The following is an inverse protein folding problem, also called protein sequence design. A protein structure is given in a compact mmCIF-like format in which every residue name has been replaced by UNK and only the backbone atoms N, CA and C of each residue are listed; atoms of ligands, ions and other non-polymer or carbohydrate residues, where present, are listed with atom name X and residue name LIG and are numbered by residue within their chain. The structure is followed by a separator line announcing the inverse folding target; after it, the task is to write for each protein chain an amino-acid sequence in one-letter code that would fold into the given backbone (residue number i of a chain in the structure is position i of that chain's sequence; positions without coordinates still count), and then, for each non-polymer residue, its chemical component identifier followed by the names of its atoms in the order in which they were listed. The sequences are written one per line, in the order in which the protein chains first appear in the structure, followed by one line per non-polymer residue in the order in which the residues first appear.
data_IF_711610878168
#
_entry.id   IF_711610878168
#
_cell.length_a   1.000
_cell.length_b   1.000
_cell.length_c   1.000
_cell.angle_alpha   90.00
_cell.angle_beta   90.00
_cell.angle_gamma   90.00
#
_symmetry.space_group_name_H-M   'P 1'
#
loop_
_entity.id
_entity.type
_entity.pdbx_description
1 polymer ?
#
# COMPACT_ATOMS: atom_id res chain seq x y z
N UNK A 1 16.12 -11.51 -20.47
CA UNK A 1 16.13 -12.09 -19.21
C UNK A 1 16.79 -12.94 -18.24
N UNK A 2 17.19 -12.60 -17.07
CA UNK A 2 17.97 -13.05 -15.95
C UNK A 2 17.84 -14.33 -15.66
N UNK A 3 16.74 -15.27 -16.14
CA UNK A 3 15.86 -16.47 -15.37
C UNK A 3 16.43 -17.40 -16.42
N UNK A 4 16.97 -17.71 -17.05
CA UNK A 4 17.29 -18.49 -18.48
C UNK A 4 18.99 -18.66 -18.42
N UNK A 5 19.67 -19.49 -17.62
CA UNK A 5 20.84 -19.75 -17.92
C UNK A 5 21.34 -20.25 -19.49
N UNK A 6 22.06 -19.14 -20.06
CA UNK A 6 22.09 -19.17 -21.69
C UNK A 6 23.58 -19.74 -21.70
N UNK A 7 23.95 -20.78 -20.84
CA UNK A 7 24.92 -21.34 -21.08
C UNK A 7 24.25 -23.02 -21.78
N UNK A 8 23.15 -23.34 -21.32
CA UNK A 8 22.81 -24.62 -21.22
C UNK A 8 21.88 -24.73 -21.91
N UNK A 9 20.91 -23.84 -22.95
CA UNK A 9 19.70 -24.12 -24.12
C UNK A 9 20.33 -24.14 -25.15
N UNK A 10 19.73 -24.52 -26.30
CA UNK A 10 20.33 -24.51 -27.59
C UNK A 10 19.60 -23.08 -28.12
N UNK A 11 20.10 -22.59 -28.87
CA UNK A 11 19.45 -21.08 -29.69
C UNK A 11 17.84 -21.36 -30.21
N UNK A 12 17.57 -22.14 -30.63
CA UNK A 12 16.27 -23.01 -31.11
C UNK A 12 15.26 -22.98 -30.15
N UNK A 13 16.02 -23.84 -28.69
CA UNK A 13 14.86 -23.65 -28.09
C UNK A 13 14.86 -22.43 -27.46
N UNK A 14 15.87 -21.67 -27.05
CA UNK A 14 15.62 -20.28 -26.54
C UNK A 14 14.88 -19.55 -27.15
N UNK A 15 14.54 -19.48 -28.29
CA UNK A 15 13.69 -18.93 -29.03
C UNK A 15 12.22 -19.49 -29.07
N UNK A 16 11.85 -20.72 -28.99
CA UNK A 16 10.44 -21.25 -28.93
C UNK A 16 10.08 -20.96 -27.29
N UNK A 17 11.29 -21.01 -26.42
CA UNK A 17 10.97 -20.18 -24.85
C UNK A 17 10.47 -18.97 -24.78
N UNK A 18 11.16 -18.16 -25.09
CA UNK A 18 11.03 -16.51 -24.84
C UNK A 18 9.63 -16.93 -25.58
N UNK A 19 9.67 -17.01 -26.85
CA UNK A 19 7.98 -16.80 -27.42
C UNK A 19 6.84 -17.27 -26.89
N UNK A 20 7.25 -18.45 -26.10
CA UNK A 20 6.15 -19.35 -25.23
C UNK A 20 5.83 -18.29 -23.96
N UNK A 21 7.16 -17.95 -23.51
CA UNK A 21 7.10 -17.10 -22.72
C UNK A 21 6.38 -15.63 -22.36
N UNK A 22 6.61 -15.05 -23.69
CA UNK A 22 6.36 -13.88 -24.24
C UNK A 22 4.90 -13.82 -23.91
N UNK A 23 4.00 -14.87 -25.01
CA UNK A 23 3.23 -14.61 -24.79
C UNK A 23 2.13 -14.90 -24.27
N UNK A 24 2.85 -16.49 -22.94
CA UNK A 24 2.01 -16.61 -21.50
C UNK A 24 2.33 -15.92 -20.67
N UNK A 25 2.65 -14.43 -20.76
CA UNK A 25 3.66 -13.87 -19.86
C UNK A 25 1.83 -12.68 -20.30
N UNK A 26 2.26 -12.18 -21.59
CA UNK A 26 1.04 -11.15 -22.18
C UNK A 26 -0.63 -11.61 -21.79
N UNK A 27 -0.67 -12.82 -22.14
CA UNK A 27 -1.86 -13.47 -21.77
C UNK A 27 -2.58 -13.41 -19.89
N UNK A 28 -1.14 -13.98 -19.06
CA UNK A 28 -1.41 -13.87 -18.15
C UNK A 28 -1.64 -12.52 -17.06
N UNK A 29 -0.92 -11.78 -17.71
CA UNK A 29 -0.81 -10.32 -17.13
C UNK A 29 -2.82 -9.30 -17.41
N UNK A 30 -3.33 -10.03 -19.08
CA UNK A 30 -4.56 -9.65 -19.04
C UNK A 30 -5.48 -9.91 -18.14
N UNK A 31 -5.64 -11.77 -18.07
CA UNK A 31 -6.47 -12.20 -17.32
C UNK A 31 -6.29 -11.59 -15.84
N UNK A 32 -4.97 -11.24 -15.24
CA UNK A 32 -4.84 -10.93 -14.34
C UNK A 32 -5.81 -9.70 -13.59
N UNK A 33 -5.66 -8.99 -14.38
CA UNK A 33 -5.66 -7.52 -14.72
C UNK A 33 -7.00 -7.52 -14.85
N UNK A 34 -7.75 -8.21 -15.26
CA UNK A 34 -9.51 -8.20 -15.31
C UNK A 34 -9.46 -9.04 -14.26
N UNK A 35 -9.05 -9.98 -13.72
CA UNK A 35 -9.45 -10.03 -12.13
C UNK A 35 -9.10 -9.73 -11.04
N UNK A 36 -8.40 -8.39 -10.82
CA UNK A 36 -7.81 -7.02 -9.98
C UNK A 36 -9.21 -6.69 -10.25
N UNK A 37 -9.12 -6.40 -11.53
CA UNK A 37 -10.52 -5.00 -11.18
C UNK A 37 -11.88 -5.56 -10.90
N UNK A 38 -12.02 -6.97 -11.77
CA UNK A 38 -13.60 -6.98 -11.25
C UNK A 38 -13.73 -7.73 -9.23
N UNK A 39 -12.33 -7.99 -8.92
CA UNK A 39 -12.68 -8.63 -7.14
C UNK A 39 -12.38 -7.13 -6.86
N UNK A 40 -11.50 -6.20 -7.29
CA UNK A 40 -11.51 -5.24 -6.32
C UNK A 40 -12.68 -4.08 -5.98
N UNK A 41 -13.54 -4.29 -7.53
CA UNK A 41 -14.61 -3.32 -7.98
C UNK A 41 -15.58 -3.55 -6.89
N UNK A 42 -16.20 -5.34 -6.79
CA UNK A 42 -17.04 -6.01 -6.29
C UNK A 42 -16.83 -5.82 -3.90
N UNK A 43 -15.08 -5.97 -3.36
CA UNK A 43 -15.10 -5.93 -2.20
C UNK A 43 -14.77 -4.49 -2.31
N UNK A 44 -14.77 -3.08 -2.87
CA UNK A 44 -14.81 -1.99 -2.80
C UNK A 44 -16.42 -1.48 -2.34
N UNK A 45 -17.44 -2.02 -3.33
CA UNK A 45 -18.62 -1.91 -3.16
C UNK A 45 -19.36 -2.48 -2.14
N UNK A 46 -18.88 -3.40 -1.66
CA UNK A 46 -19.30 -4.22 -0.69
C UNK A 46 -18.80 -3.45 0.97
N UNK A 47 -17.73 -3.37 0.99
CA UNK A 47 -17.15 -2.31 2.20
C UNK A 47 -17.04 -0.69 1.69
N UNK A 48 -18.07 -0.06 0.81
CA UNK A 48 -18.16 1.36 0.77
C UNK A 48 -18.88 1.47 1.86
N UNK A 49 -19.96 1.13 2.28
CA UNK A 49 -21.26 1.51 3.56
C UNK A 49 -19.73 1.80 4.88
N UNK A 50 -19.09 0.77 4.87
CA UNK A 50 -18.16 0.45 6.53
C UNK A 50 -16.94 1.70 6.15
N UNK A 51 -16.59 1.93 4.74
CA UNK A 51 -15.40 3.27 4.85
C UNK A 51 -16.33 4.16 5.04
N UNK A 52 -17.03 4.78 4.39
CA UNK A 52 -17.69 5.63 4.82
C UNK A 52 -18.04 6.57 6.23
N UNK A 53 -18.84 5.16 7.13
CA UNK A 53 -18.45 5.30 8.54
C UNK A 53 -17.10 5.30 9.23
N UNK A 54 -16.20 4.83 8.68
CA UNK A 54 -14.71 5.03 9.41
C UNK A 54 -14.38 6.44 8.91
N UNK A 55 -14.50 7.29 7.71
CA UNK A 55 -14.63 7.78 6.93
C UNK A 55 -14.90 9.18 7.82
N UNK A 56 -16.01 9.51 8.38
CA UNK A 56 -16.81 10.63 9.36
C UNK A 56 -16.40 10.32 10.78
N UNK A 57 -16.02 8.86 10.93
CA UNK A 57 -15.14 9.17 12.55
C UNK A 57 -14.54 9.41 12.57
N UNK A 58 -12.80 9.72 11.85
CA UNK A 58 -11.68 10.24 11.18
C UNK A 58 -12.10 11.73 11.63
N UNK A 59 -12.92 12.11 10.14
CA UNK A 59 -12.97 13.80 10.43
C UNK A 59 -14.08 14.23 11.75
N UNK A 60 -14.45 13.46 12.45
CA UNK A 60 -14.99 14.03 13.74
C UNK A 60 -14.12 14.01 14.58
N UNK A 61 -13.07 12.89 14.76
CA UNK A 61 -11.72 12.56 15.85
C UNK A 61 -11.21 13.91 15.67
N UNK A 62 -10.47 14.05 14.41
CA UNK A 62 -9.22 15.12 13.94
C UNK A 62 -10.18 16.08 12.57
N UNK A 63 -10.87 17.13 12.98
CA UNK A 63 -11.76 17.80 12.10
C UNK A 63 -10.53 18.78 11.04
N UNK A 64 -8.88 18.86 11.47
CA UNK A 64 -8.34 19.80 10.94
C UNK A 64 -7.97 19.34 9.65
N UNK A 65 -8.02 18.07 9.18
CA UNK A 65 -7.90 17.26 8.05
C UNK A 65 -8.54 16.33 7.63
N UNK A 66 -8.29 15.82 6.17
CA UNK A 66 -9.44 14.64 5.51
C UNK A 66 -9.51 13.50 6.09
N UNK A 67 -10.26 12.73 5.96
CA UNK A 67 -9.62 11.44 6.46
C UNK A 67 -9.32 9.93 5.47
N UNK A 68 -8.25 10.65 4.83
CA UNK A 68 -7.47 10.22 3.64
C UNK A 68 -5.96 10.50 3.74
N UNK A 69 -4.75 9.60 3.89
CA UNK A 69 -3.48 9.55 3.63
C UNK A 69 -3.20 9.30 2.54
N UNK A 70 -2.05 10.22 1.59
CA UNK A 70 -1.21 9.06 0.76
C UNK A 70 -0.07 9.06 0.94
N UNK A 71 0.33 7.79 0.51
CA UNK A 71 1.64 8.07 0.57
C UNK A 71 2.53 7.03 -0.69
N UNK A 72 3.63 7.77 -1.15
CA UNK A 72 4.38 7.23 -2.17
C UNK A 72 4.59 6.21 -2.56
N UNK A 73 4.72 4.96 -3.42
CA UNK A 73 5.25 3.79 -3.16
C UNK A 73 5.93 3.10 -4.65
N UNK A 74 6.94 3.05 -4.76
CA UNK A 74 7.29 2.19 -6.47
C UNK A 74 6.70 0.87 -6.91
N UNK A 75 5.89 1.31 -7.44
CA UNK A 75 4.73 -0.04 -8.68
C UNK A 75 5.60 -0.97 -9.15
N UNK A 76 4.82 -1.10 -10.63
CA UNK A 76 5.41 -2.20 -12.03
C UNK A 76 6.30 -0.71 -12.49
N UNK A 77 7.15 -1.91 -13.04
CA UNK A 77 8.23 -0.73 -13.90
C UNK A 77 8.90 -0.12 -12.95
N UNK A 78 8.95 -0.07 -11.82
CA UNK A 78 9.76 1.28 -10.95
C UNK A 78 8.99 2.43 -11.19
N UNK A 79 7.74 2.18 -11.87
CA UNK A 79 7.03 3.45 -11.98
C UNK A 79 6.13 3.79 -10.50
N UNK A 80 6.34 5.26 -10.03
CA UNK A 80 5.95 5.32 -8.45
C UNK A 80 4.58 5.88 -8.53
N UNK A 81 3.26 5.38 -7.19
CA UNK A 81 2.13 5.22 -7.82
C UNK A 81 1.44 5.95 -5.97
N UNK A 82 0.68 6.47 -6.12
CA UNK A 82 -0.03 6.80 -4.52
C UNK A 82 -0.87 6.07 -3.92
N UNK A 83 -0.30 5.45 -2.93
CA UNK A 83 -1.24 4.37 -1.90
C UNK A 83 -2.14 5.07 -0.83
N UNK A 84 -3.29 5.17 -1.28
CA UNK A 84 -4.39 5.85 -0.12
C UNK A 84 -4.70 4.63 0.69
N UNK A 85 -4.56 5.23 2.30
CA UNK A 85 -5.34 5.12 3.58
C UNK A 85 -5.90 5.69 4.36
N UNK A 86 -6.18 5.42 5.31
CA UNK A 86 -7.25 6.05 6.17
C UNK A 86 -6.59 7.02 7.06
N UNK A 87 -6.61 8.17 7.54
CA UNK A 87 -5.56 8.54 8.56
C UNK A 87 -5.75 8.39 10.03
N UNK A 88 -4.92 8.02 10.25
CA UNK A 88 -4.70 7.22 11.69
C UNK A 88 -3.71 8.03 12.52
N UNK A 89 -3.14 9.26 12.03
CA UNK A 89 -2.37 9.98 12.35
C UNK A 89 -3.00 11.66 12.26
N UNK A 90 -2.58 12.40 13.80
CA UNK A 90 -3.08 14.24 13.17
C UNK A 90 -2.46 14.77 12.76
N UNK A 91 -3.39 15.74 11.65
CA UNK A 91 -2.64 16.98 11.02
C UNK A 91 -1.24 17.35 11.11
N UNK A 92 -1.09 17.06 12.54
CA UNK A 92 0.31 18.23 12.91
C UNK A 92 1.79 16.86 13.40
N UNK A 93 1.24 15.97 13.15
CA UNK A 93 2.11 14.51 13.78
C UNK A 93 3.35 14.97 13.35
N UNK A 94 3.66 15.69 12.06
CA UNK A 94 4.93 15.78 11.46
C UNK A 94 6.03 16.44 12.55
N UNK A 95 5.51 17.68 12.74
CA UNK A 95 6.05 18.72 13.75
C UNK A 95 5.94 18.06 15.07
N UNK A 96 5.13 17.11 15.45
CA UNK A 96 5.56 16.23 16.91
C UNK A 96 7.00 15.70 17.05
N UNK A 97 7.51 15.48 15.92
CA UNK A 97 8.54 14.06 15.17
C UNK A 97 9.64 14.75 15.99
N UNK A 98 9.83 16.04 16.04
CA UNK A 98 10.97 16.52 16.18
C UNK A 98 11.09 17.02 17.99
N UNK A 99 9.99 16.82 18.74
CA UNK A 99 9.47 17.02 19.75
C UNK A 99 10.23 15.80 20.83
N UNK A 100 9.16 14.54 19.43
CA UNK A 100 9.46 13.22 20.36
C UNK A 100 10.44 12.03 20.07
N UNK A 101 11.37 12.76 19.20
CA UNK A 101 12.41 12.06 18.98
C UNK A 101 13.54 11.52 19.52
N UNK A 102 13.67 12.49 20.89
CA UNK A 102 14.47 11.98 22.15
C UNK A 102 13.28 10.86 22.79
N UNK A 103 12.04 10.44 22.33
CA UNK A 103 11.58 8.89 22.96
C UNK A 103 11.72 8.09 21.86
N UNK A 104 12.32 8.07 20.93
CA UNK A 104 12.40 7.15 20.05
C UNK A 104 12.57 5.83 20.52
N UNK A 105 12.11 4.56 20.56
CA UNK A 105 12.59 3.17 20.70
C UNK A 105 13.19 2.48 20.11
N UNK A 106 13.36 3.06 18.26
CA UNK A 106 14.22 2.31 17.36
C UNK A 106 15.17 2.77 17.52
N UNK A 107 16.55 2.37 16.91
CA UNK A 107 17.48 3.01 16.04
C UNK A 107 17.89 2.82 14.76
N UNK A 108 18.18 3.80 13.98
CA UNK A 108 17.96 4.37 12.47
C UNK A 108 16.34 5.12 12.12
N UNK A 109 16.42 4.97 10.89
CA UNK A 109 15.36 6.07 9.90
C UNK A 109 14.29 5.55 10.58
N UNK A 110 13.77 4.38 11.01
CA UNK A 110 12.44 4.58 11.90
C UNK A 110 11.89 4.96 13.02
N UNK A 111 10.76 5.51 13.01
CA UNK A 111 10.35 6.32 14.61
C UNK A 111 9.62 5.06 14.60
N UNK A 112 9.44 4.87 15.78
CA UNK A 112 8.54 3.30 16.67
C UNK A 112 8.56 4.01 18.12
N UNK A 113 7.47 4.16 18.56
CA UNK A 113 6.55 4.59 19.99
C UNK A 113 5.78 3.84 20.04
N UNK A 114 5.51 3.18 21.32
CA UNK A 114 4.66 2.08 21.42
C UNK A 114 3.40 2.70 21.84
N UNK A 115 2.98 4.22 22.42
CA UNK A 115 1.84 4.74 22.70
C UNK A 115 2.45 6.55 22.31
N UNK A 116 2.35 6.63 21.03
CA UNK A 116 2.53 7.47 20.07
C UNK A 116 1.35 8.82 20.07
N UNK A 117 1.48 9.86 20.72
CA UNK A 117 1.01 11.03 20.86
C UNK A 117 0.59 11.44 19.67
N UNK A 118 0.37 11.35 18.59
CA UNK A 118 0.54 11.84 17.09
C UNK A 118 -1.04 10.24 16.50
N UNK A 119 -1.01 9.38 16.92
CA UNK A 119 -2.01 9.19 16.59
C UNK A 119 -3.40 9.12 17.40
N UNK A 120 -4.39 9.61 16.40
CA UNK A 120 -5.84 9.62 16.81
C UNK A 120 -6.56 8.56 18.33
N UNK A 121 -7.40 8.62 18.54
CA UNK A 121 -8.12 7.28 19.00
C UNK A 121 -8.97 6.55 18.08
N UNK A 122 -9.60 6.70 17.52
CA UNK A 122 -9.96 5.98 16.17
C UNK A 122 -8.90 5.01 15.76
N UNK A 123 -7.92 6.12 15.20
CA UNK A 123 -6.51 5.93 14.53
C UNK A 123 -5.96 4.51 15.19
N UNK A 124 -6.00 4.57 16.65
CA UNK A 124 -5.42 3.05 17.25
C UNK A 124 -5.70 2.43 17.46
N UNK A 125 -7.41 2.42 17.05
CA UNK A 125 -8.30 0.95 16.71
C UNK A 125 -8.24 0.64 15.76
N UNK A 126 -8.02 1.76 14.46
CA UNK A 126 -8.27 1.20 12.92
C UNK A 126 -6.73 0.46 12.79
N UNK A 127 -5.72 0.93 13.24
CA UNK A 127 -4.36 -0.07 13.25
C UNK A 127 -4.31 -1.69 13.54
N UNK A 128 -5.07 -1.47 14.68
CA UNK A 128 -5.32 -2.56 15.76
C UNK A 128 -5.90 -3.90 14.75
N UNK A 129 -6.90 -3.46 14.27
CA UNK A 129 -7.80 -4.12 13.00
C UNK A 129 -7.76 -3.96 11.56
N UNK A 130 -6.58 -3.70 11.79
CA UNK A 130 -5.70 -3.15 10.20
C UNK A 130 -6.49 -2.61 9.00
N UNK A 131 -7.80 -1.95 9.43
CA UNK A 131 -8.57 -1.05 8.74
C UNK A 131 -7.99 -0.04 8.24
N UNK A 132 -6.92 0.31 8.40
CA UNK A 132 -6.48 1.94 7.93
C UNK A 132 -5.77 1.61 6.17
N UNK A 133 -5.67 0.19 5.90
CA UNK A 133 -5.52 0.09 4.34
C UNK A 133 -6.86 -0.26 3.88
#
# INVERSE_FOLDING_TARGET
MPYIDQDKVDAKTREKLEAIIEKSYGSYWKKKRLFDIFFATLILLFFLPLMIVIAIVIVIDDPSAGPFYKQIRVGRHGEEFYMYKFRTMRANADKMIEELAKQNEMDGPVFKMKEDPRITRVGKFLRKVSLDE
#
